data_IF_842594039051
#
_entry.id   IF_842594039051
#
_cell.length_a   1.000
_cell.length_b   1.000
_cell.length_c   1.000
_cell.angle_alpha   90.00
_cell.angle_beta   90.00
_cell.angle_gamma   90.00
#
_symmetry.space_group_name_H-M   'P 1'
#
loop_
_entity.id
_entity.type
_entity.pdbx_description
1 polymer ?
#
# COMPACT_ATOMS: atom_id res chain seq x y z
N UNK A 1 7.33 14.65 -20.85
CA UNK A 1 6.56 15.23 -19.69
C UNK A 1 7.55 15.38 -18.40
N UNK A 2 8.92 15.25 -18.62
CA UNK A 2 9.81 14.88 -17.28
C UNK A 2 10.74 16.15 -17.23
N UNK A 3 10.58 17.06 -18.00
CA UNK A 3 11.71 18.03 -18.09
C UNK A 3 11.64 19.17 -17.32
N UNK A 4 10.61 19.58 -16.33
CA UNK A 4 10.45 20.20 -15.19
C UNK A 4 10.92 19.53 -13.94
N UNK A 5 10.87 18.20 -13.94
CA UNK A 5 11.35 17.32 -12.53
C UNK A 5 12.87 17.35 -12.91
N UNK A 6 13.21 17.22 -14.09
CA UNK A 6 15.38 16.94 -14.27
C UNK A 6 15.35 18.60 -13.96
N UNK A 7 15.04 19.96 -14.20
CA UNK A 7 15.19 21.13 -14.39
C UNK A 7 15.52 21.38 -12.72
N UNK A 8 14.77 21.05 -12.14
CA UNK A 8 14.47 21.49 -10.21
C UNK A 8 15.64 19.87 -9.72
N UNK A 9 15.90 19.26 -9.99
CA UNK A 9 17.13 17.95 -10.06
C UNK A 9 18.24 18.62 -10.09
N UNK A 10 18.29 19.16 -11.53
CA UNK A 10 19.75 19.82 -11.22
C UNK A 10 20.27 20.97 -10.61
N UNK A 11 18.96 21.88 -10.77
CA UNK A 11 18.80 22.63 -9.65
C UNK A 11 19.42 22.89 -8.47
N UNK A 12 18.85 21.43 -7.85
CA UNK A 12 19.10 21.29 -6.50
C UNK A 12 20.66 20.74 -6.29
N UNK A 13 21.10 19.64 -7.15
CA UNK A 13 22.24 19.53 -7.05
C UNK A 13 23.19 20.59 -7.23
N UNK A 14 23.46 21.35 -8.06
CA UNK A 14 24.39 22.51 -8.14
C UNK A 14 23.98 23.37 -6.73
N UNK A 15 22.93 23.59 -5.94
CA UNK A 15 22.92 24.10 -4.89
C UNK A 15 23.85 23.72 -3.67
N UNK A 16 23.54 22.02 -3.59
CA UNK A 16 23.58 20.78 -2.38
C UNK A 16 25.76 21.60 -2.99
N UNK A 17 26.20 21.04 -4.05
CA UNK A 17 27.28 21.30 -4.55
C UNK A 17 28.03 22.90 -3.81
N UNK A 18 27.43 24.14 -4.16
CA UNK A 18 27.78 25.02 -4.17
C UNK A 18 27.78 25.17 -2.24
N UNK A 19 27.07 24.56 -1.69
CA UNK A 19 26.78 24.53 -0.43
C UNK A 19 27.73 23.66 0.42
N UNK A 20 28.47 23.02 -0.02
CA UNK A 20 29.01 22.17 0.01
C UNK A 20 28.30 20.59 1.08
N UNK A 21 27.03 20.60 0.82
CA UNK A 21 26.37 19.72 1.96
C UNK A 21 26.34 18.54 1.26
N UNK A 22 26.83 17.90 -0.14
CA UNK A 22 26.83 16.67 -0.24
C UNK A 22 27.79 16.14 0.40
N UNK A 23 27.32 14.83 0.81
CA UNK A 23 27.86 13.73 1.59
C UNK A 23 29.28 13.39 1.48
N UNK A 24 29.63 12.88 1.30
CA UNK A 24 31.46 11.98 0.74
C UNK A 24 30.89 10.44 0.67
N UNK A 25 30.91 10.54 -0.65
CA UNK A 25 30.19 9.46 -1.99
C UNK A 25 31.66 8.59 -1.62
N UNK A 26 32.73 8.78 -1.85
CA UNK A 26 33.97 8.20 -1.74
C UNK A 26 33.51 6.49 -1.83
N UNK A 27 33.24 6.29 -0.48
CA UNK A 27 33.25 4.80 -0.17
C UNK A 27 32.07 3.80 -0.85
N UNK A 28 31.81 4.41 -2.12
CA UNK A 28 30.69 3.58 -3.07
C UNK A 28 31.24 3.91 -4.17
N UNK A 29 32.44 4.36 -4.62
CA UNK A 29 33.50 3.91 -5.61
C UNK A 29 33.67 2.55 -5.75
N UNK A 30 33.38 2.42 -7.11
CA UNK A 30 33.63 0.61 -7.48
C UNK A 30 32.45 -0.15 -7.09
N UNK A 31 31.86 0.20 -6.05
CA UNK A 31 30.25 -0.76 -5.99
C UNK A 31 29.25 -1.03 -6.65
N UNK A 32 28.93 -2.26 -7.02
CA UNK A 32 27.39 -2.56 -8.09
C UNK A 32 26.79 -1.61 -6.77
N UNK A 33 25.57 -1.44 -7.55
CA UNK A 33 23.94 -0.71 -7.32
C UNK A 33 23.45 -1.47 -6.61
N UNK A 34 23.09 -0.98 -5.37
CA UNK A 34 21.39 -2.22 -5.18
C UNK A 34 21.02 -2.59 -6.06
N UNK A 35 20.53 -3.32 -5.68
CA UNK A 35 19.12 -4.44 -6.50
C UNK A 35 18.00 -3.33 -6.43
N UNK A 36 17.56 -3.04 -7.54
CA UNK A 36 16.10 -2.64 -7.52
C UNK A 36 14.95 -2.86 -7.19
N UNK A 37 14.42 -2.30 -5.58
CA UNK A 37 13.46 -3.06 -5.33
C UNK A 37 12.19 -3.14 -6.35
N UNK A 38 12.03 -2.23 -7.50
CA UNK A 38 10.93 -2.27 -8.28
C UNK A 38 10.97 -3.21 -9.67
N UNK A 39 12.18 -3.94 -9.57
CA UNK A 39 12.24 -4.72 -10.93
C UNK A 39 11.24 -5.64 -11.53
N UNK A 40 9.66 -5.54 -10.77
CA UNK A 40 8.41 -6.39 -11.01
C UNK A 40 7.50 -4.93 -11.67
N UNK A 41 8.03 -3.69 -11.78
CA UNK A 41 7.29 -2.49 -11.96
C UNK A 41 8.04 -1.93 -13.23
N UNK A 42 6.90 -2.18 -14.33
CA UNK A 42 7.04 -1.61 -15.98
C UNK A 42 7.72 -0.05 -15.87
N UNK A 43 9.03 0.29 -16.48
CA UNK A 43 10.30 1.23 -16.44
C UNK A 43 9.40 2.59 -16.54
N UNK A 44 8.26 2.76 -17.02
CA UNK A 44 7.62 4.06 -17.59
C UNK A 44 6.93 4.47 -15.66
N UNK A 45 6.42 3.22 -15.22
CA UNK A 45 5.90 3.95 -13.52
C UNK A 45 6.64 4.10 -12.68
N UNK A 46 7.77 3.31 -12.88
CA UNK A 46 9.00 3.05 -11.26
C UNK A 46 9.21 4.22 -11.07
N UNK A 47 9.12 5.29 -11.40
CA UNK A 47 9.62 6.71 -11.27
C UNK A 47 8.57 7.35 -10.44
N UNK A 48 7.22 7.17 -11.61
CA UNK A 48 5.83 7.75 -10.54
C UNK A 48 5.60 6.57 -8.99
N UNK A 49 5.71 5.63 -8.81
CA UNK A 49 5.82 4.66 -8.28
C UNK A 49 6.90 4.80 -6.92
N UNK A 50 8.08 5.05 -6.83
CA UNK A 50 9.30 5.58 -6.26
C UNK A 50 8.76 6.97 -5.47
N UNK A 51 8.31 7.96 -5.76
CA UNK A 51 8.12 9.37 -5.67
C UNK A 51 7.05 9.03 -4.70
N UNK A 52 5.92 8.26 -4.72
CA UNK A 52 4.62 7.85 -3.72
C UNK A 52 5.58 7.02 -2.93
N UNK A 53 6.64 6.27 -2.87
CA UNK A 53 7.06 5.55 -1.84
C UNK A 53 7.32 6.42 -1.12
N UNK A 54 8.74 7.29 -1.74
CA UNK A 54 9.13 8.03 -0.98
C UNK A 54 8.47 9.50 -0.05
N UNK A 55 7.32 9.58 -0.37
CA UNK A 55 6.47 10.81 0.31
C UNK A 55 5.41 9.92 1.00
N UNK A 56 5.84 8.88 1.50
CA UNK A 56 5.04 7.82 2.68
C UNK A 56 3.88 7.33 2.32
N UNK A 57 3.46 7.78 0.68
CA UNK A 57 2.14 7.08 0.39
C UNK A 57 2.12 5.32 0.23
N UNK A 58 1.13 5.21 1.74
CA UNK A 58 0.50 3.80 1.50
C UNK A 58 -0.57 3.88 0.62
N UNK A 59 -0.80 2.85 -0.41
CA UNK A 59 -1.82 2.45 -0.73
C UNK A 59 -2.89 2.12 -0.22
N UNK A 60 -4.16 2.20 -0.61
CA UNK A 60 -5.14 2.11 0.83
C UNK A 60 -5.34 0.33 0.92
N UNK A 61 -4.91 -0.24 -0.17
CA UNK A 61 -5.69 -1.63 0.31
C UNK A 61 -4.34 -2.40 1.02
N UNK A 62 -2.67 -1.37 1.07
CA UNK A 62 -2.30 -2.01 1.84
C UNK A 62 -2.63 -1.69 3.52
N UNK A 63 -3.30 -0.33 3.35
CA UNK A 63 -3.70 -0.13 5.00
C UNK A 63 -5.27 -0.73 5.32
N UNK A 64 -5.80 -1.27 4.46
CA UNK A 64 -6.95 -1.92 4.65
C UNK A 64 -6.61 -3.60 4.90
N UNK A 65 -5.24 -3.85 4.44
CA UNK A 65 -4.38 -5.35 4.80
C UNK A 65 -4.48 -5.35 6.52
N UNK A 66 -3.53 -4.19 6.57
CA UNK A 66 -3.16 -4.00 7.78
C UNK A 66 -4.43 -3.71 8.90
N UNK A 67 -5.68 -3.30 8.71
CA UNK A 67 -6.78 -3.66 9.15
C UNK A 67 -7.47 -4.58 9.43
N UNK A 68 -7.38 -5.32 8.90
CA UNK A 68 -7.96 -6.90 8.93
C UNK A 68 -6.96 -7.72 9.58
N UNK A 69 -5.85 -7.98 9.55
CA UNK A 69 -4.78 -8.45 10.43
C UNK A 69 -5.11 -7.78 11.50
N UNK A 70 -4.99 -6.92 12.17
CA UNK A 70 -5.10 -6.23 13.45
C UNK A 70 -6.52 -6.46 14.26
N UNK A 71 -7.98 -6.82 12.99
CA UNK A 71 -9.32 -7.16 13.66
C UNK A 71 -9.53 -8.50 14.04
N UNK A 72 -8.37 -9.30 12.81
CA UNK A 72 -8.13 -10.32 13.21
C UNK A 72 -7.51 -11.09 14.55
N UNK A 73 -5.92 -10.35 15.46
CA UNK A 73 -5.48 -10.19 16.43
C UNK A 73 -6.56 -9.88 17.10
N UNK A 74 -7.46 -9.04 17.17
CA UNK A 74 -8.18 -8.49 18.10
C UNK A 74 -9.86 -9.83 18.33
N UNK A 75 -9.81 -10.51 17.50
CA UNK A 75 -10.70 -10.92 17.71
C UNK A 75 -10.40 -12.53 17.97
N UNK A 76 -9.37 -13.00 17.39
CA UNK A 76 -8.73 -13.95 18.39
C UNK A 76 -8.23 -13.78 20.62
N UNK A 77 -8.10 -12.68 20.14
CA UNK A 77 -7.80 -11.76 22.03
C UNK A 77 -9.27 -11.93 22.76
N UNK A 78 -10.31 -12.05 21.78
CA UNK A 78 -11.74 -11.58 22.67
C UNK A 78 -12.06 -12.66 23.47
N UNK A 79 -12.78 -12.48 24.77
CA UNK A 79 -13.03 -13.08 25.72
C UNK A 79 -14.91 -12.88 25.69
N UNK A 80 -15.08 -12.48 25.53
CA UNK A 80 -16.66 -11.56 25.62
C UNK A 80 -17.67 -12.19 24.07
N UNK A 81 -18.46 -12.84 23.97
CA UNK A 81 -19.04 -13.50 22.88
C UNK A 81 -19.77 -12.38 22.06
N UNK A 82 -20.32 -10.63 22.81
CA UNK A 82 -20.81 -9.65 21.84
C UNK A 82 -19.56 -9.05 21.50
N UNK A 83 -18.36 -9.41 21.85
CA UNK A 83 -16.81 -8.54 21.20
C UNK A 83 -17.06 -9.25 20.37
N UNK A 84 -16.47 -10.76 20.28
CA UNK A 84 -16.41 -11.60 18.98
C UNK A 84 -17.07 -11.34 18.27
N UNK A 85 -18.61 -10.73 18.16
CA UNK A 85 -19.26 -10.91 17.22
C UNK A 85 -19.17 -9.57 16.47
N UNK A 86 -19.41 -8.38 17.12
CA UNK A 86 -18.65 -7.63 16.44
C UNK A 86 -17.48 -7.37 16.05
N UNK A 87 -16.36 -7.60 16.27
CA UNK A 87 -15.42 -8.19 15.75
C UNK A 87 -15.42 -8.87 14.48
N UNK A 88 -15.80 -10.10 14.15
CA UNK A 88 -16.55 -10.96 13.29
C UNK A 88 -17.15 -10.12 11.97
N UNK A 89 -18.05 -9.24 12.37
CA UNK A 89 -18.38 -7.83 11.56
C UNK A 89 -17.82 -7.55 11.20
N UNK A 90 -16.92 -6.36 11.56
CA UNK A 90 -16.27 -5.61 11.41
C UNK A 90 -14.99 -6.56 10.41
N UNK A 91 -14.77 -7.75 10.50
CA UNK A 91 -13.73 -8.27 9.77
C UNK A 91 -14.23 -8.95 8.68
N UNK A 92 -15.78 -9.24 8.48
CA UNK A 92 -16.17 -9.32 6.76
C UNK A 92 -16.11 -7.79 5.98
N UNK A 93 -16.98 -7.26 7.26
CA UNK A 93 -16.77 -6.00 6.15
C UNK A 93 -15.45 -5.04 5.63
N UNK A 94 -14.35 -5.49 6.34
CA UNK A 94 -12.97 -4.97 5.79
C UNK A 94 -12.45 -6.06 4.51
N UNK A 95 -12.55 -7.31 4.77
CA UNK A 95 -12.64 -8.06 3.58
C UNK A 95 -13.59 -8.12 2.64
N UNK A 96 -14.63 -7.29 2.41
CA UNK A 96 -15.40 -7.34 1.59
C UNK A 96 -14.89 -5.64 0.46
N UNK A 97 -14.69 -4.86 1.84
CA UNK A 97 -14.21 -3.57 1.10
C UNK A 97 -12.98 -3.72 0.08
N UNK A 98 -12.47 -4.52 0.62
CA UNK A 98 -10.63 -5.23 0.14
C UNK A 98 -11.20 -5.86 -1.50
N UNK A 99 -11.99 -6.56 -1.10
CA UNK A 99 -12.35 -7.46 -2.60
C UNK A 99 -12.90 -6.31 -3.74
N UNK A 100 -13.73 -5.02 -3.04
CA UNK A 100 -14.38 -4.88 -4.22
C UNK A 100 -13.57 -3.76 -4.45
N UNK A 101 -12.78 -3.08 -4.03
CA UNK A 101 -10.92 -2.16 -4.46
C UNK A 101 -10.35 -3.37 -5.36
N UNK A 102 -10.18 -4.06 -5.65
CA UNK A 102 -8.96 -5.32 -6.30
C UNK A 102 -9.77 -5.53 -7.71
N UNK A 103 -10.90 -5.13 -7.61
CA UNK A 103 -12.16 -5.70 -9.24
C UNK A 103 -12.18 -7.06 -8.78
N UNK A 104 -12.12 -7.85 -8.22
CA UNK A 104 -12.77 -8.84 -8.02
C UNK A 104 -14.24 -9.21 -8.00
N UNK A 105 -14.69 -10.04 -8.86
CA UNK A 105 -16.52 -10.21 -8.75
C UNK A 105 -16.73 -10.67 -7.53
N UNK A 106 -17.80 -9.86 -6.79
CA UNK A 106 -18.36 -10.49 -5.63
C UNK A 106 -18.56 -11.85 -5.72
N UNK A 107 -18.01 -12.56 -5.06
CA UNK A 107 -18.16 -14.15 -4.92
C UNK A 107 -19.47 -14.07 -3.74
N UNK A 108 -20.70 -13.99 -3.67
CA UNK A 108 -21.51 -13.47 -2.41
C UNK A 108 -21.74 -15.73 -2.01
N UNK A 109 -20.93 -16.00 -1.11
CA UNK A 109 -20.69 -17.48 -0.83
C UNK A 109 -22.13 -17.46 -0.06
N UNK A 110 -22.77 -19.01 0.29
CA UNK A 110 -24.01 -19.16 1.30
C UNK A 110 -23.75 -19.29 2.83
N UNK A 111 -21.95 -18.59 3.34
CA UNK A 111 -21.73 -18.31 4.58
C UNK A 111 -21.63 -16.54 4.90
N UNK A 112 -21.91 -15.92 3.50
CA UNK A 112 -22.23 -14.41 3.85
C UNK A 112 -23.45 -14.28 4.30
N UNK A 113 -23.80 -13.13 5.05
CA UNK A 113 -24.61 -12.61 6.21
C UNK A 113 -25.80 -11.99 5.02
N UNK A 114 -24.82 -11.91 3.71
CA UNK A 114 -25.75 -10.61 2.60
C UNK A 114 -26.58 -11.55 1.83
N UNK A 115 -25.77 -13.16 1.58
CA UNK A 115 -26.68 -14.35 0.89
C UNK A 115 -28.18 -13.92 0.52
N UNK A 116 -28.71 -14.76 1.75
CA UNK A 116 -30.24 -14.45 2.05
C UNK A 116 -31.23 -12.78 1.62
N UNK A 117 -30.36 -11.90 2.41
CA UNK A 117 -30.93 -10.63 1.00
C UNK A 117 -30.90 -10.29 0.00
N UNK A 118 -30.08 -11.17 -0.44
CA UNK A 118 -29.53 -10.23 -2.14
C UNK A 118 -30.84 -11.91 -2.55
N UNK A 119 -30.47 -12.64 -2.32
CA UNK A 119 -31.44 -14.18 -2.94
C UNK A 119 -33.42 -13.56 -3.01
N UNK A 120 -33.38 -13.17 -1.91
CA UNK A 120 -34.93 -12.42 -1.62
C UNK A 120 -35.17 -11.60 -2.81
N UNK A 121 -34.43 -10.82 -3.37
CA UNK A 121 -34.54 -9.21 -3.66
C UNK A 121 -34.22 -10.05 -5.36
N UNK A 122 -33.94 -10.96 -5.82
CA UNK A 122 -34.15 -11.78 -7.26
C UNK A 122 -35.20 -12.01 -7.53
#
# INVERSE_FOLDING_TARGET
MLTALHSIAERKIEQAMAEGTVPDLSHWKNKPLPEDSMQNVPADLRLAFRMLKNAGYIPEELALRKEIVQTEELLAAATEEKDKYNQLKKLNFLKFKLQCRQGRSLQIDDESPYFSKVVDRV
#
